data_IF_648995772717
#
_entry.id   IF_648995772717
#
_cell.length_a   1.000
_cell.length_b   1.000
_cell.length_c   1.000
_cell.angle_alpha   90.00
_cell.angle_beta   90.00
_cell.angle_gamma   90.00
#
_symmetry.space_group_name_H-M   'P 1'
#
loop_
_entity.id
_entity.type
_entity.pdbx_description
1 polymer ?
#
# COMPACT_ATOMS: atom_id res chain seq x y z
N UNK A 1 -20.10 17.44 1.75
CA UNK A 1 -20.76 16.56 1.45
C UNK A 1 -19.88 14.83 1.50
N UNK A 2 -20.26 13.87 1.89
CA UNK A 2 -19.79 12.43 1.85
C UNK A 2 -19.08 12.06 0.52
N UNK A 3 -20.20 12.21 -0.60
CA UNK A 3 -19.40 12.17 -1.69
C UNK A 3 -18.24 12.81 -2.19
N UNK A 4 -17.94 13.77 -2.03
CA UNK A 4 -16.93 14.83 -1.83
C UNK A 4 -15.20 13.83 -0.76
N UNK A 5 -15.93 14.01 0.51
CA UNK A 5 -14.84 12.96 0.95
C UNK A 5 -13.99 12.08 0.18
N UNK A 6 -15.10 11.09 0.14
CA UNK A 6 -15.02 9.64 -0.53
C UNK A 6 -13.91 10.07 -1.74
N UNK A 7 -14.39 10.56 -2.59
CA UNK A 7 -12.99 11.25 -4.10
C UNK A 7 -12.09 12.26 -3.60
N UNK A 8 -11.95 13.23 -2.31
CA UNK A 8 -10.67 12.75 -1.63
C UNK A 8 -9.91 12.20 -1.58
N UNK A 9 -10.53 11.54 -1.06
CA UNK A 9 -9.28 9.93 0.06
C UNK A 9 -9.18 9.07 -0.95
N UNK A 10 -10.13 8.91 -2.43
CA UNK A 10 -9.74 7.96 -3.17
C UNK A 10 -8.63 8.80 -4.31
N UNK A 11 -8.28 10.12 -4.48
CA UNK A 11 -7.82 10.91 -5.27
C UNK A 11 -6.17 10.68 -4.49
N UNK A 12 -6.25 11.12 -3.01
CA UNK A 12 -5.26 11.27 -2.31
C UNK A 12 -4.47 10.01 -2.33
N UNK A 13 -5.29 8.73 -2.36
CA UNK A 13 -4.76 7.15 -2.30
C UNK A 13 -4.58 6.93 -3.59
N UNK A 14 -4.39 7.40 -4.22
CA UNK A 14 -4.31 6.99 -6.25
C UNK A 14 -2.79 7.71 -6.69
N UNK A 15 -3.15 8.79 -6.08
CA UNK A 15 -2.13 10.05 -6.54
C UNK A 15 -0.80 9.79 -5.44
N UNK A 16 -1.32 10.43 -4.56
CA UNK A 16 -0.02 11.21 -2.99
C UNK A 16 0.65 9.48 -2.09
N UNK A 17 -0.41 8.98 -2.33
CA UNK A 17 -0.38 7.24 -1.40
C UNK A 17 1.33 6.91 -1.31
N UNK A 18 1.93 6.62 -2.64
CA UNK A 18 3.01 5.98 -2.65
C UNK A 18 4.11 7.26 -2.03
N UNK A 19 3.69 8.19 -2.23
CA UNK A 19 5.01 10.17 -2.05
C UNK A 19 4.60 10.06 -0.71
N UNK A 20 4.05 9.47 0.21
CA UNK A 20 4.33 10.11 2.10
C UNK A 20 5.19 11.31 2.16
N UNK A 21 6.14 10.67 1.83
CA UNK A 21 7.63 11.41 2.45
C UNK A 21 7.24 13.28 2.27
N UNK A 22 6.96 13.00 0.56
CA UNK A 22 7.04 14.09 -0.12
C UNK A 22 5.98 15.15 0.37
N UNK A 23 4.93 14.29 0.52
CA UNK A 23 3.84 15.29 1.29
C UNK A 23 4.17 15.71 1.93
N UNK A 24 4.66 15.46 3.17
CA UNK A 24 4.35 15.80 4.35
C UNK A 24 5.62 17.06 4.72
N UNK A 25 6.75 16.44 3.54
CA UNK A 25 8.04 18.16 3.45
C UNK A 25 7.20 18.83 2.46
N UNK A 26 6.17 19.07 1.51
CA UNK A 26 5.41 19.96 1.29
C UNK A 26 4.67 20.66 1.81
N UNK A 27 4.08 20.26 3.21
CA UNK A 27 3.09 20.39 4.19
C UNK A 27 3.58 21.32 5.06
N UNK A 28 4.85 20.66 5.23
CA UNK A 28 5.87 21.49 6.00
C UNK A 28 6.20 23.14 5.23
N UNK A 29 6.62 22.86 4.07
CA UNK A 29 7.42 23.97 3.41
C UNK A 29 6.16 25.31 3.12
N UNK A 30 4.70 25.04 3.10
CA UNK A 30 3.18 25.85 2.84
C UNK A 30 3.00 26.19 4.28
N UNK A 31 3.47 25.24 5.52
CA UNK A 31 2.58 25.26 7.01
C UNK A 31 2.61 26.51 7.34
N UNK A 32 3.47 27.74 7.32
CA UNK A 32 3.22 29.33 7.36
C UNK A 32 2.46 30.02 6.54
N UNK A 33 1.74 29.36 5.65
CA UNK A 33 1.63 30.55 3.94
C UNK A 33 -0.18 30.85 4.83
N UNK A 34 -0.45 32.07 4.71
CA UNK A 34 -2.01 32.39 5.15
C UNK A 34 -2.53 32.18 4.22
N UNK A 35 -2.97 31.53 3.37
CA UNK A 35 -4.21 30.99 2.81
C UNK A 35 -5.71 30.55 2.62
N UNK A 36 -6.10 31.80 2.54
CA UNK A 36 -7.52 32.05 2.71
C UNK A 36 -8.58 31.41 1.43
N UNK A 37 -7.82 30.80 0.16
CA UNK A 37 -8.31 30.23 -0.86
C UNK A 37 -7.36 29.41 -1.45
N UNK A 38 -7.88 28.04 -1.61
CA UNK A 38 -6.58 27.25 -2.53
C UNK A 38 -7.43 26.67 -3.60
N UNK A 39 -6.62 26.30 -4.82
CA UNK A 39 -7.28 26.67 -6.22
C UNK A 39 -6.76 24.93 -6.60
N UNK A 40 -6.79 23.89 -6.53
CA UNK A 40 -6.29 22.63 -6.81
C UNK A 40 -6.76 22.52 -8.35
N UNK A 41 -5.87 21.72 -9.03
CA UNK A 41 -6.25 21.81 -10.37
C UNK A 41 -7.53 20.47 -10.63
N UNK A 42 -7.71 19.74 -9.98
CA UNK A 42 -8.28 18.96 -9.46
C UNK A 42 -9.54 19.02 -8.69
N UNK A 43 -11.08 19.34 -8.88
CA UNK A 43 -12.15 19.26 -7.75
C UNK A 43 -12.20 21.19 -7.27
N UNK A 44 -12.83 21.24 -6.40
CA UNK A 44 -13.58 22.19 -6.09
C UNK A 44 -12.46 23.34 -5.27
N UNK A 45 -12.44 24.53 -5.78
CA UNK A 45 -12.24 25.57 -5.06
C UNK A 45 -12.13 25.23 -3.42
N UNK A 46 -11.20 25.59 -2.48
CA UNK A 46 -11.09 25.41 -0.64
C UNK A 46 -11.47 26.75 0.00
N UNK A 47 -12.23 27.25 -0.80
CA UNK A 47 -12.61 29.17 0.31
C UNK A 47 -12.43 28.98 1.94
N UNK A 48 -11.65 29.23 2.34
CA UNK A 48 -11.50 29.28 3.85
C UNK A 48 -10.31 28.81 4.18
N UNK A 49 -9.39 28.50 3.57
CA UNK A 49 -8.24 28.02 3.38
C UNK A 49 -8.61 26.23 3.40
N UNK A 50 -7.20 25.88 3.76
CA UNK A 50 -7.64 23.92 3.29
C UNK A 50 -6.60 23.44 4.49
N UNK A 51 -6.77 24.25 6.37
CA UNK A 51 -6.65 23.23 6.96
C UNK A 51 -6.98 22.32 7.83
N UNK A 52 -8.39 21.21 7.43
CA UNK A 52 -8.58 20.33 7.34
C UNK A 52 -7.84 19.20 6.59
N UNK A 53 -7.96 19.69 4.98
CA UNK A 53 -7.40 18.48 3.80
C UNK A 53 -5.99 18.87 4.47
N UNK A 54 -5.37 19.61 4.83
CA UNK A 54 -3.86 19.70 4.86
C UNK A 54 -3.62 18.93 6.02
N UNK A 55 -4.43 19.00 7.76
CA UNK A 55 -4.41 18.02 8.61
C UNK A 55 -4.46 16.14 7.92
N UNK A 56 -6.09 15.80 7.06
CA UNK A 56 -6.02 14.83 6.56
C UNK A 56 -4.75 14.63 5.91
N UNK A 57 -4.45 15.34 4.97
CA UNK A 57 -3.00 14.96 4.10
C UNK A 57 -1.66 14.34 4.92
N UNK A 58 -1.46 15.37 6.04
CA UNK A 58 -0.56 14.65 7.04
C UNK A 58 -0.62 13.48 7.90
N UNK A 59 -2.09 12.95 8.26
CA UNK A 59 -2.76 11.83 8.98
C UNK A 59 -2.13 11.05 7.98
N UNK A 60 -3.03 10.98 7.18
CA UNK A 60 -2.56 9.83 5.69
C UNK A 60 -1.30 9.60 5.58
N UNK A 61 -0.25 10.64 5.91
CA UNK A 61 1.16 10.50 4.67
C UNK A 61 1.93 10.16 6.64
N UNK A 62 1.61 10.53 7.31
CA UNK A 62 2.47 10.67 8.52
C UNK A 62 3.43 9.04 8.77
N UNK A 63 2.41 8.23 8.48
CA UNK A 63 2.94 6.26 8.36
C UNK A 63 2.79 6.02 10.43
N UNK A 64 2.68 4.84 9.95
CA UNK A 64 3.23 4.32 12.47
C UNK A 64 3.94 4.03 11.88
N UNK A 65 5.47 4.42 12.17
CA UNK A 65 6.59 3.19 12.68
C UNK A 65 5.88 1.31 13.32
N UNK A 66 6.40 1.21 12.05
CA UNK A 66 6.43 -0.15 12.57
C UNK A 66 7.61 -0.75 13.42
N UNK A 67 7.29 -1.26 14.43
CA UNK A 67 7.84 -2.00 15.54
C UNK A 67 8.69 -3.23 14.81
N UNK A 68 7.99 -3.68 14.37
CA UNK A 68 8.43 -5.02 13.50
C UNK A 68 8.70 -4.74 11.96
N UNK A 69 9.93 -5.62 11.32
CA UNK A 69 9.72 -5.68 10.07
C UNK A 69 9.12 -6.51 9.04
N UNK A 70 7.80 -5.80 8.25
CA UNK A 70 7.01 -6.68 7.99
C UNK A 70 7.24 -7.52 6.55
N UNK A 71 6.97 -8.83 6.77
CA UNK A 71 7.69 -9.68 5.51
C UNK A 71 6.01 -10.23 5.13
N UNK A 72 5.67 -9.78 3.21
CA UNK A 72 4.42 -10.30 2.80
C UNK A 72 5.16 -12.03 2.10
N UNK A 73 4.40 -13.08 2.27
CA UNK A 73 4.38 -13.98 1.55
C UNK A 73 2.61 -14.33 0.76
N UNK A 74 2.91 -13.79 -0.44
CA UNK A 74 1.77 -14.46 -1.38
C UNK A 74 2.00 -15.25 -2.15
N UNK A 75 0.48 -15.96 -2.45
CA UNK A 75 0.76 -17.28 -3.00
C UNK A 75 -0.29 -17.56 -3.89
N UNK A 76 -0.03 -18.34 -4.98
CA UNK A 76 -1.19 -19.06 -5.72
C UNK A 76 -0.59 -20.72 -6.34
N UNK A 77 -1.74 -21.23 -5.70
CA UNK A 77 -1.48 -23.00 -5.50
C UNK A 77 -2.84 -23.61 -6.31
N UNK A 78 -2.44 -24.46 -7.30
CA UNK A 78 -3.67 -25.17 -8.17
C UNK A 78 -3.87 -26.51 -7.01
N UNK A 79 -2.74 -27.25 -6.57
CA UNK A 79 -2.87 -28.45 -5.90
C UNK A 79 -2.49 -28.73 -4.97
N UNK A 80 -2.10 -27.38 -3.98
CA UNK A 80 -1.27 -27.20 -2.76
C UNK A 80 -0.16 -27.23 -2.21
N UNK A 81 0.90 -27.52 -3.63
CA UNK A 81 2.30 -27.81 -3.06
C UNK A 81 2.69 -26.39 -3.06
N UNK A 82 2.46 -25.25 -4.00
CA UNK A 82 3.16 -23.70 -3.43
C UNK A 82 2.52 -23.45 -2.00
N UNK A 83 1.07 -23.61 -1.76
CA UNK A 83 0.97 -23.84 0.01
C UNK A 83 1.93 -24.16 1.22
N UNK A 84 2.34 -25.22 0.61
CA UNK A 84 2.91 -26.34 1.65
C UNK A 84 4.22 -25.34 1.81
N UNK A 85 4.77 -23.96 0.17
CA UNK A 85 6.07 -23.75 0.30
C UNK A 85 6.11 -22.86 1.46
N UNK A 86 4.91 -21.75 1.15
CA UNK A 86 4.46 -20.72 1.86
C UNK A 86 4.43 -21.03 3.45
N UNK A 87 3.34 -22.24 3.64
CA UNK A 87 3.52 -22.18 5.07
C UNK A 87 4.73 -23.11 5.48
N UNK A 88 5.78 -23.61 4.77
CA UNK A 88 7.02 -23.83 5.39
C UNK A 88 7.73 -22.47 6.03
N UNK A 89 7.94 -21.66 4.74
CA UNK A 89 8.65 -20.35 4.72
C UNK A 89 8.19 -19.46 6.15
N UNK A 90 6.64 -19.04 5.95
CA UNK A 90 5.48 -18.99 7.29
C UNK A 90 5.89 -19.37 8.23
N UNK A 91 6.38 -20.43 8.32
CA UNK A 91 6.58 -21.18 9.91
C UNK A 91 7.70 -20.52 10.10
N UNK A 92 9.20 -20.76 9.25
CA UNK A 92 10.30 -20.51 9.46
C UNK A 92 10.61 -18.58 10.29
N UNK A 93 10.25 -17.83 9.59
CA UNK A 93 10.23 -16.68 9.54
C UNK A 93 9.84 -16.35 10.55
N UNK A 94 8.24 -16.64 11.16
CA UNK A 94 7.55 -16.49 11.89
C UNK A 94 8.31 -16.74 13.70
N UNK A 95 9.29 -17.26 13.13
CA UNK A 95 10.47 -17.56 14.14
C UNK A 95 10.73 -16.53 14.98
N UNK A 96 11.50 -15.72 14.50
CA UNK A 96 11.71 -14.43 14.44
C UNK A 96 10.94 -13.66 14.84
N UNK A 97 11.01 -12.98 16.37
CA UNK A 97 10.25 -11.80 16.89
C UNK A 97 9.76 -10.65 16.63
N UNK A 98 11.38 -10.42 15.87
CA UNK A 98 11.28 -9.03 14.60
C UNK A 98 10.77 -8.93 13.63
N UNK A 99 9.91 -10.09 13.35
CA UNK A 99 9.20 -9.92 11.96
C UNK A 99 7.78 -10.00 12.18
N UNK A 100 6.89 -9.40 11.14
CA UNK A 100 5.32 -9.45 11.26
C UNK A 100 5.15 -9.81 9.76
N UNK A 101 4.73 -11.08 10.20
CA UNK A 101 4.65 -11.98 8.62
C UNK A 101 3.47 -11.98 8.47
N UNK A 102 3.01 -11.88 7.31
CA UNK A 102 2.05 -12.02 6.99
C UNK A 102 1.37 -13.14 5.44
N UNK A 103 0.83 -13.81 5.60
CA UNK A 103 0.38 -14.98 4.46
C UNK A 103 -1.08 -14.67 3.59
N UNK A 104 -1.19 -14.86 2.49
CA UNK A 104 -2.39 -14.78 2.00
C UNK A 104 -1.90 -15.55 0.88
N UNK A 105 -3.51 -16.19 0.30
CA UNK A 105 -3.48 -17.14 -0.74
C UNK A 105 -4.30 -15.66 -1.93
N UNK A 106 -3.57 -15.55 -3.33
CA UNK A 106 -3.66 -14.69 -4.21
C UNK A 106 -5.30 -14.91 -4.69
N UNK A 107 -5.25 -16.42 -4.90
CA UNK A 107 -6.83 -16.77 -5.48
C UNK A 107 -7.73 -16.29 -4.98
N UNK A 108 -7.90 -16.19 -3.49
CA UNK A 108 -9.21 -16.24 -2.62
C UNK A 108 -9.21 -14.47 -1.62
N UNK A 109 -7.95 -13.62 -1.55
CA UNK A 109 -8.18 -13.04 -0.48
C UNK A 109 -8.48 -11.87 -1.44
N UNK A 110 -8.83 -10.67 -0.82
CA UNK A 110 -9.26 -9.25 -1.82
C UNK A 110 -8.27 -8.82 -2.34
N UNK A 111 -8.22 -8.09 -3.56
CA UNK A 111 -7.19 -7.73 -4.51
C UNK A 111 -7.13 -6.47 -3.67
N UNK A 112 -7.43 -6.02 -3.02
CA UNK A 112 -7.30 -4.66 -2.36
C UNK A 112 -6.32 -4.48 -1.48
N UNK A 113 -6.95 -5.36 -0.73
CA UNK A 113 -5.92 -6.14 0.57
C UNK A 113 -4.16 -6.71 0.44
N UNK A 114 -4.63 -7.56 -0.60
CA UNK A 114 -3.14 -8.04 -1.63
C UNK A 114 -2.17 -7.10 -1.61
N UNK A 115 -2.87 -6.44 -2.50
CA UNK A 115 -2.02 -5.46 -2.81
C UNK A 115 -1.31 -4.39 -1.95
N UNK A 116 -2.16 -3.67 -0.79
CA UNK A 116 -2.33 -3.19 0.38
C UNK A 116 -0.51 -3.54 1.14
N UNK A 117 -0.99 -5.25 0.70
CA UNK A 117 0.13 -6.36 1.72
C UNK A 117 1.73 -5.78 1.17
N UNK A 118 1.38 -6.09 -0.33
CA UNK A 118 2.55 -6.10 -1.29
C UNK A 118 3.19 -4.61 -1.21
N UNK A 119 2.53 -3.64 -1.12
CA UNK A 119 3.18 -2.11 -1.22
C UNK A 119 3.67 -1.52 0.26
N UNK A 120 2.95 -2.30 1.00
CA UNK A 120 3.56 -1.83 2.30
C UNK A 120 4.60 -2.65 3.29
N UNK A 121 4.65 -4.53 2.44
CA UNK A 121 5.76 -5.24 2.99
C UNK A 121 7.21 -4.42 3.35
N UNK A 122 8.03 -4.54 3.72
CA UNK A 122 9.14 -4.51 3.76
C UNK A 122 10.16 -5.94 3.03
N UNK A 123 9.84 -6.55 2.80
CA UNK A 123 10.09 -7.83 2.36
C UNK A 123 9.06 -8.59 1.60
N UNK A 124 9.12 -8.79 0.12
CA UNK A 124 8.23 -10.03 -0.10
C UNK A 124 8.26 -10.90 -1.06
N UNK A 125 8.15 -12.14 -0.63
CA UNK A 125 7.69 -13.85 -1.07
C UNK A 125 6.95 -14.01 -1.96
N UNK A 126 6.72 -14.34 -3.20
CA UNK A 126 5.86 -14.54 -3.72
C UNK A 126 6.20 -16.04 -4.83
N UNK A 127 5.00 -16.78 -3.91
CA UNK A 127 5.07 -18.03 -5.02
C UNK A 127 3.94 -18.55 -5.74
N UNK A 128 4.17 -18.92 -6.79
CA UNK A 128 3.32 -19.30 -8.09
C UNK A 128 3.73 -20.98 -8.51
N UNK A 129 2.25 -21.91 -8.82
CA UNK A 129 2.51 -22.88 -9.71
C UNK A 129 2.99 -22.41 -11.10
N UNK A 130 2.95 -23.01 -11.83
CA UNK A 130 3.58 -23.29 -13.58
C UNK A 130 1.91 -23.64 -14.05
N UNK A 131 1.42 -23.07 -14.94
CA UNK A 131 -0.02 -23.48 -15.29
C UNK A 131 0.35 -23.24 -16.65
N UNK A 132 0.66 -24.18 -17.81
CA UNK A 132 0.36 -23.58 -19.14
C UNK A 132 2.07 -22.88 -19.43
N UNK A 133 3.16 -23.33 -18.84
CA UNK A 133 4.34 -22.16 -19.21
C UNK A 133 4.18 -21.12 -18.50
N UNK A 134 3.10 -20.87 -17.72
CA UNK A 134 3.33 -19.18 -17.22
C UNK A 134 2.68 -19.17 -16.01
N UNK A 135 2.63 -18.36 -14.68
CA UNK A 135 2.29 -18.32 -13.40
C UNK A 135 0.64 -17.95 -13.67
N UNK A 136 -0.29 -18.51 -12.90
CA UNK A 136 -1.75 -18.22 -13.05
C UNK A 136 -2.18 -16.47 -13.43
N UNK A 137 -3.11 -15.72 -13.65
CA UNK A 137 -3.00 -14.31 -14.47
C UNK A 137 -3.40 -13.97 -12.71
N UNK A 138 -3.94 -14.69 -12.03
CA UNK A 138 -3.49 -13.95 -10.33
C UNK A 138 -2.50 -13.15 -9.97
N UNK A 139 -1.54 -13.83 -10.18
CA UNK A 139 -0.37 -13.69 -10.00
C UNK A 139 0.69 -12.05 -10.43
N UNK A 140 0.53 -11.98 -11.62
CA UNK A 140 0.27 -11.20 -12.87
C UNK A 140 -0.04 -9.66 -12.08
N UNK A 141 -1.92 -10.14 -12.23
CA UNK A 141 -2.86 -8.84 -11.62
C UNK A 141 -2.47 -7.85 -10.11
N UNK A 142 -1.56 -9.43 -9.77
CA UNK A 142 -1.09 -8.71 -8.44
C UNK A 142 0.30 -8.04 -7.97
N UNK A 143 1.24 -8.59 -9.43
CA UNK A 143 2.62 -7.98 -9.56
C UNK A 143 2.56 -7.03 -10.22
N UNK A 144 1.37 -6.25 -11.24
CA UNK A 144 1.30 -5.44 -11.99
C UNK A 144 0.81 -3.94 -11.03
N UNK A 145 0.40 -4.66 -9.46
CA UNK A 145 -0.02 -3.52 -8.60
C UNK A 145 1.16 -2.93 -7.48
N UNK A 146 2.30 -3.54 -8.00
CA UNK A 146 3.30 -3.14 -7.34
C UNK A 146 3.75 -1.50 -7.54
N UNK A 147 4.13 -0.88 -6.97
CA UNK A 147 4.68 1.06 -6.90
C UNK A 147 5.87 1.17 -6.61
N UNK A 148 6.24 1.41 -7.66
CA UNK A 148 8.08 1.60 -7.92
C UNK A 148 8.48 2.44 -6.50
N UNK A 149 7.48 3.21 -5.90
CA UNK A 149 8.51 4.21 -4.89
C UNK A 149 7.71 3.40 -3.55
N UNK A 150 7.32 2.66 -2.95
CA UNK A 150 6.95 1.88 -1.88
C UNK A 150 7.79 0.47 -2.15
N UNK A 151 8.06 0.12 -3.42
CA UNK A 151 8.75 -1.04 -3.35
C UNK A 151 10.08 -0.94 -3.29
N UNK A 152 10.50 0.18 -3.48
CA UNK A 152 12.25 0.22 -4.23
C UNK A 152 12.76 -0.34 -2.76
N UNK A 153 13.92 -0.80 -2.70
CA UNK A 153 14.82 -1.48 -1.95
C UNK A 153 14.35 -2.51 -0.96
N UNK A 154 13.08 -3.29 -1.43
CA UNK A 154 12.61 -4.61 -0.60
C UNK A 154 13.27 -5.74 -1.32
#
# INVERSE_FOLDING_TARGET
PDKYRQEFAYYYQGIFGPFKPFVLAGLDKIKDLPAELVCPSHGPCLAGGAGKQRALYREWSAGKPREKKRVAILYASAYGYTKQLAQAAYGELSKNGALDVQMRDMVFADRGEVASLLNSADALLVGSCTINRDAPGVVWDILSRADAINTHGK
#
